data_IF_712322789974
#
_entry.id   IF_712322789974
#
_cell.length_a   1.000
_cell.length_b   1.000
_cell.length_c   1.000
_cell.angle_alpha   90.00
_cell.angle_beta   90.00
_cell.angle_gamma   90.00
#
_symmetry.space_group_name_H-M   'P 1'
#
loop_
_entity.id
_entity.type
_entity.pdbx_description
1 polymer ?
#
# COMPACT_ATOMS: atom_id res chain seq x y z
N UNK A 1 -3.05 -2.90 21.82
CA UNK A 1 -1.97 -2.06 21.11
C UNK A 1 -1.20 -1.16 21.66
N UNK A 2 -0.29 -1.28 21.71
CA UNK A 2 0.64 -0.39 21.71
C UNK A 2 0.48 0.48 20.26
N UNK A 3 0.35 2.33 20.88
CA UNK A 3 0.80 2.72 19.48
C UNK A 3 2.55 2.76 19.51
N UNK A 4 3.12 3.50 17.98
CA UNK A 4 4.40 3.57 17.95
C UNK A 4 4.61 4.47 18.95
N UNK A 5 5.70 4.43 19.61
CA UNK A 5 6.45 5.55 20.27
C UNK A 5 6.62 6.93 19.14
N UNK A 6 6.55 8.14 19.50
CA UNK A 6 6.99 9.16 18.89
C UNK A 6 8.48 9.38 18.06
N UNK A 7 9.39 8.43 18.21
CA UNK A 7 10.63 8.49 17.92
C UNK A 7 10.38 6.87 16.25
N UNK A 8 9.39 6.47 16.80
CA UNK A 8 9.95 4.77 15.83
C UNK A 8 10.09 5.54 14.28
N UNK A 9 10.50 4.73 13.68
CA UNK A 9 10.72 5.09 12.23
C UNK A 9 9.89 4.15 11.50
N UNK A 10 8.92 4.76 10.33
CA UNK A 10 8.10 4.39 9.64
C UNK A 10 8.40 4.53 8.30
N UNK A 11 8.65 3.05 7.82
CA UNK A 11 8.65 2.71 6.27
C UNK A 11 6.94 2.79 5.55
N UNK A 12 6.75 4.28 4.67
CA UNK A 12 5.67 4.28 4.24
C UNK A 12 5.41 3.33 2.36
N UNK A 13 4.98 2.97 2.42
CA UNK A 13 4.97 2.11 1.08
C UNK A 13 3.64 2.55 0.48
N UNK A 14 3.45 3.71 -0.78
CA UNK A 14 2.45 3.75 -1.70
C UNK A 14 1.88 2.94 -2.41
N UNK A 15 1.03 2.46 -2.79
CA UNK A 15 -0.27 1.18 -2.67
C UNK A 15 -1.03 2.07 -3.79
N UNK A 16 -0.47 1.60 -4.99
CA UNK A 16 -1.82 2.45 -6.26
C UNK A 16 -3.06 2.09 -6.82
N UNK A 17 -2.90 0.02 -6.40
CA UNK A 17 -3.83 -0.27 -6.71
C UNK A 17 -4.42 -1.51 -5.66
N UNK A 18 -5.90 -1.60 -5.38
CA UNK A 18 -6.40 -2.36 -4.66
C UNK A 18 -5.84 -4.21 -4.76
N UNK A 19 -5.10 -4.02 -5.70
CA UNK A 19 -4.52 -5.58 -6.05
C UNK A 19 -3.61 -5.96 -5.41
N UNK A 20 -2.57 -5.08 -5.09
CA UNK A 20 -1.38 -4.81 -4.66
C UNK A 20 -1.73 -4.97 -2.84
N UNK A 21 -2.64 -4.29 -2.40
CA UNK A 21 -3.10 -4.28 -0.84
C UNK A 21 -3.27 -5.70 -0.73
N UNK A 22 -4.36 -6.21 -1.45
CA UNK A 22 -4.81 -7.92 -1.68
C UNK A 22 -3.67 -8.94 -1.31
N UNK A 23 -3.03 -8.90 -2.19
CA UNK A 23 -1.44 -9.50 -2.07
C UNK A 23 -0.72 -9.13 -1.32
N UNK A 24 -0.34 -8.15 -0.78
CA UNK A 24 -0.21 -7.70 0.47
C UNK A 24 -0.15 -7.88 1.93
N UNK A 25 -1.62 -8.02 2.03
CA UNK A 25 -2.26 -8.39 3.26
C UNK A 25 -2.44 -10.09 3.19
N UNK A 26 -2.71 -10.55 2.03
CA UNK A 26 -3.08 -12.52 2.06
C UNK A 26 -1.85 -13.12 2.34
N UNK A 27 -0.86 -12.53 1.21
CA UNK A 27 0.60 -13.17 1.08
C UNK A 27 1.16 -12.82 2.58
N UNK A 28 1.20 -11.64 2.99
CA UNK A 28 2.33 -11.29 3.85
C UNK A 28 3.38 -10.59 3.46
N UNK A 29 3.64 -10.47 1.99
CA UNK A 29 4.85 -10.22 1.23
C UNK A 29 4.69 -8.89 0.49
N UNK A 30 4.89 -8.25 0.43
CA UNK A 30 5.44 -6.68 -0.50
C UNK A 30 6.75 -6.44 -1.22
N UNK A 31 7.11 -6.08 -2.39
CA UNK A 31 8.22 -5.51 -2.86
C UNK A 31 8.10 -4.13 -2.91
N UNK A 32 9.69 -3.80 -2.36
CA UNK A 32 10.19 -2.63 -2.45
C UNK A 32 10.59 -2.28 -3.69
N UNK A 33 10.60 -1.54 -4.37
CA UNK A 33 11.26 -0.90 -5.82
C UNK A 33 12.67 -0.49 -5.10
N UNK A 34 14.08 -1.27 -5.70
CA UNK A 34 14.76 -1.35 -5.43
C UNK A 34 15.83 0.65 -5.62
N UNK A 35 15.34 0.96 -6.83
CA UNK A 35 15.70 2.14 -7.40
C UNK A 35 15.16 3.51 -6.60
N UNK A 36 14.23 2.85 -5.38
CA UNK A 36 13.54 4.05 -4.59
C UNK A 36 13.75 3.44 -3.45
N UNK A 37 14.11 2.58 -2.76
CA UNK A 37 14.51 1.76 -1.69
C UNK A 37 15.37 2.70 -0.99
N UNK A 38 15.57 3.04 0.40
CA UNK A 38 16.40 3.62 1.23
C UNK A 38 17.59 2.55 1.43
N UNK A 39 19.20 2.41 1.29
CA UNK A 39 19.74 2.28 1.21
C UNK A 39 19.62 0.78 2.20
N UNK A 40 19.20 1.12 3.58
CA UNK A 40 19.26 0.01 4.05
C UNK A 40 18.11 0.39 4.82
N UNK A 41 16.75 -0.74 5.09
CA UNK A 41 15.63 -0.99 5.46
C UNK A 41 15.85 -1.43 6.94
N UNK A 42 15.24 -0.42 8.09
CA UNK A 42 15.78 -0.22 9.55
C UNK A 42 14.82 0.22 10.13
N UNK A 43 13.74 -0.06 9.93
CA UNK A 43 12.38 0.32 10.68
C UNK A 43 11.40 -0.57 11.78
N UNK A 44 10.70 0.29 12.19
CA UNK A 44 9.65 -0.77 13.28
C UNK A 44 8.75 -0.55 12.57
N UNK A 45 7.96 0.06 11.94
CA UNK A 45 6.96 -0.09 11.58
C UNK A 45 6.83 -0.45 9.78
N UNK A 46 6.06 -0.82 9.26
CA UNK A 46 5.93 -0.82 7.78
C UNK A 46 4.56 -0.28 7.23
N UNK A 47 4.11 1.04 6.62
CA UNK A 47 2.30 1.55 6.79
C UNK A 47 1.97 1.52 5.06
N UNK A 48 0.78 1.51 4.94
CA UNK A 48 0.66 1.16 3.47
C UNK A 48 -0.11 2.16 3.29
N UNK A 49 0.05 2.97 2.69
CA UNK A 49 -0.91 4.42 2.06
C UNK A 49 -1.47 4.22 0.70
N UNK A 50 -2.67 4.86 0.28
CA UNK A 50 -3.42 4.11 -0.65
C UNK A 50 -3.90 5.78 -1.34
N UNK A 51 -3.21 6.66 -2.55
CA UNK A 51 -3.53 7.59 -2.88
C UNK A 51 -5.21 7.78 -3.60
N UNK A 52 -5.86 8.62 -2.81
CA UNK A 52 -7.55 8.92 -3.32
C UNK A 52 -7.93 8.44 -4.90
N UNK A 53 -6.67 9.04 -6.04
CA UNK A 53 -6.67 8.88 -7.15
C UNK A 53 -6.63 7.09 -7.68
N UNK A 54 -5.84 6.43 -6.78
CA UNK A 54 -5.52 4.71 -7.26
C UNK A 54 -6.42 4.13 -7.37
N UNK A 55 -7.53 3.94 -5.81
CA UNK A 55 -8.69 3.16 -6.09
C UNK A 55 -9.80 3.45 -6.78
N UNK A 56 -9.94 4.74 -6.97
CA UNK A 56 -11.58 5.04 -7.73
C UNK A 56 -11.62 5.17 -9.44
N UNK A 57 -10.65 5.60 -9.62
CA UNK A 57 -10.47 5.43 -11.60
C UNK A 57 -11.14 4.05 -12.01
N UNK A 58 -11.22 3.31 -11.36
CA UNK A 58 -11.21 2.16 -12.22
C UNK A 58 -12.63 1.16 -11.63
N UNK A 59 -12.87 1.87 -10.98
CA UNK A 59 -14.29 1.46 -10.09
C UNK A 59 -15.59 1.79 -10.69
N UNK A 60 -15.73 2.27 -11.58
CA UNK A 60 -17.01 3.16 -12.55
C UNK A 60 -17.50 2.70 -14.08
N UNK A 61 -16.58 1.13 -14.14
CA UNK A 61 -16.99 0.51 -15.96
C UNK A 61 -17.45 -0.50 -15.47
N UNK A 62 -18.28 -0.94 -14.49
CA UNK A 62 -19.36 -1.96 -14.17
C UNK A 62 -20.18 -1.89 -15.50
N UNK A 63 -20.22 -2.97 -16.81
CA UNK A 63 -21.02 -3.05 -17.65
C UNK A 63 -22.30 -3.51 -17.21
N UNK A 64 -23.36 -2.11 -17.28
CA UNK A 64 -24.47 -2.16 -17.36
C UNK A 64 -25.42 -2.41 -18.72
N UNK A 65 -25.11 -3.72 -19.26
CA UNK A 65 -26.04 -3.90 -20.53
C UNK A 65 -27.98 -3.49 -20.08
N UNK A 66 -28.48 -2.31 -21.08
CA UNK A 66 -29.94 -2.00 -20.41
C UNK A 66 -30.28 -3.05 -21.53
N UNK A 67 -31.29 -3.47 -20.46
CA UNK A 67 -32.21 -4.91 -20.69
C UNK A 67 -33.80 -3.83 -21.40
#
# INVERSE_FOLDING_TARGET
>A
MSYPEPTSLLLVAIIPSPRDLEIARVLGWYRIPLRRAPKVVAVDYLAFYQPTGGFGARAGRSSSSPK
#
